data_IF_042677531946
#
_entry.id   IF_042677531946
#
_cell.length_a   1.000
_cell.length_b   1.000
_cell.length_c   1.000
_cell.angle_alpha   90.00
_cell.angle_beta   90.00
_cell.angle_gamma   90.00
#
_symmetry.space_group_name_H-M   'P 1'
#
loop_
_entity.id
_entity.type
_entity.pdbx_description
1 polymer ?
#
# COMPACT_ATOMS: atom_id res chain seq x y z
N UNK A 1 -61.57 -44.09 -2.36
CA UNK A 1 -61.80 -46.16 -1.90
C UNK A 1 -60.03 -46.52 -1.77
N UNK A 2 -60.06 -46.84 -0.13
CA UNK A 2 -60.01 -46.62 1.33
C UNK A 2 -58.85 -46.10 1.97
N UNK A 3 -58.37 -44.99 2.84
CA UNK A 3 -58.59 -45.04 4.35
C UNK A 3 -57.99 -45.80 4.80
N UNK A 4 -56.97 -45.69 5.84
CA UNK A 4 -56.82 -44.20 6.92
C UNK A 4 -55.96 -44.23 7.91
N UNK A 5 -55.09 -43.62 8.14
CA UNK A 5 -55.05 -42.98 9.96
C UNK A 5 -54.00 -44.31 10.96
N UNK A 6 -53.05 -43.47 10.82
CA UNK A 6 -52.26 -42.69 12.31
C UNK A 6 -52.68 -43.54 13.51
N UNK A 7 -51.77 -43.50 14.28
CA UNK A 7 -51.48 -43.41 15.84
C UNK A 7 -50.28 -43.91 16.54
N UNK A 8 -49.46 -43.39 17.38
CA UNK A 8 -49.61 -42.32 18.72
C UNK A 8 -48.30 -42.62 19.08
N UNK A 9 -48.42 -41.06 20.37
CA UNK A 9 -47.53 -40.40 20.97
C UNK A 9 -47.24 -41.55 22.33
N UNK A 10 -45.91 -41.17 22.90
CA UNK A 10 -45.64 -40.98 24.26
C UNK A 10 -44.49 -41.57 24.67
N UNK A 11 -42.92 -41.06 24.24
CA UNK A 11 -43.15 -39.84 25.90
C UNK A 11 -42.06 -40.66 27.02
N UNK A 12 -41.32 -39.40 27.33
CA UNK A 12 -41.28 -39.71 29.11
C UNK A 12 -39.25 -40.11 28.76
N UNK A 13 -38.36 -39.84 28.89
CA UNK A 13 -37.31 -38.56 29.57
C UNK A 13 -36.46 -39.25 31.07
N UNK A 14 -35.28 -38.26 30.61
CA UNK A 14 -34.02 -39.21 31.99
C UNK A 14 -32.71 -38.80 31.51
N UNK A 15 -32.10 -37.53 31.86
CA UNK A 15 -30.86 -37.09 32.39
C UNK A 15 -30.56 -37.68 33.37
N UNK A 16 -29.11 -38.29 33.21
CA UNK A 16 -27.78 -37.62 33.66
C UNK A 16 -26.25 -37.95 33.65
N UNK A 17 -25.61 -37.50 32.71
CA UNK A 17 -23.93 -37.49 32.62
C UNK A 17 -23.04 -38.72 32.83
N UNK A 18 -22.39 -38.75 32.37
CA UNK A 18 -21.08 -37.82 32.66
C UNK A 18 -19.85 -38.87 31.49
N UNK A 19 -19.19 -37.41 30.51
CA UNK A 19 -18.13 -38.01 29.89
C UNK A 19 -17.37 -37.09 28.85
N UNK A 20 -16.86 -36.04 29.43
CA UNK A 20 -16.31 -35.33 28.57
C UNK A 20 -15.11 -36.07 27.63
N UNK A 21 -14.96 -35.94 26.00
CA UNK A 21 -14.46 -35.92 25.69
C UNK A 21 -14.03 -34.95 24.50
N UNK A 22 -12.79 -34.50 25.18
CA UNK A 22 -11.71 -33.64 24.33
C UNK A 22 -12.04 -34.02 23.08
N UNK A 23 -12.08 -32.78 22.53
CA UNK A 23 -11.76 -32.66 20.87
C UNK A 23 -10.61 -32.46 20.86
N UNK A 24 -9.72 -33.30 20.26
CA UNK A 24 -8.45 -33.44 19.84
C UNK A 24 -8.34 -32.55 18.89
N UNK A 25 -7.60 -31.23 19.31
CA UNK A 25 -7.62 -30.43 17.95
C UNK A 25 -6.33 -30.66 17.41
N UNK A 26 -6.88 -31.23 16.06
CA UNK A 26 -5.91 -31.19 15.25
C UNK A 26 -4.46 -30.32 15.15
N UNK A 27 -3.46 -30.96 14.97
CA UNK A 27 -2.40 -29.78 15.19
C UNK A 27 -3.05 -29.50 13.42
N UNK A 28 -2.86 -28.05 13.31
CA UNK A 28 -2.35 -27.35 11.67
C UNK A 28 -0.92 -28.39 11.66
N UNK A 29 -1.18 -28.65 10.49
CA UNK A 29 0.06 -29.23 9.54
C UNK A 29 0.69 -27.73 9.09
N UNK A 30 1.14 -27.32 9.47
CA UNK A 30 1.83 -26.41 8.95
C UNK A 30 2.61 -27.18 7.96
N UNK A 31 2.57 -26.59 6.29
CA UNK A 31 3.40 -27.39 5.80
C UNK A 31 4.47 -26.40 5.65
N UNK A 32 5.96 -26.95 5.67
CA UNK A 32 6.91 -26.56 5.49
C UNK A 32 7.81 -25.13 4.33
N UNK A 33 6.43 -25.01 3.87
CA UNK A 33 7.22 -24.41 2.70
C UNK A 33 5.75 -22.94 2.94
N UNK A 34 7.07 -21.85 3.89
CA UNK A 34 6.18 -20.30 3.97
C UNK A 34 7.18 -19.39 3.71
N UNK A 35 7.17 -18.65 2.98
CA UNK A 35 8.13 -17.39 2.25
C UNK A 35 7.88 -15.91 3.44
N UNK A 36 8.95 -15.35 2.89
CA UNK A 36 10.08 -14.74 4.45
C UNK A 36 10.25 -13.51 3.93
N UNK A 37 10.60 -12.72 4.90
CA UNK A 37 11.76 -11.68 5.17
C UNK A 37 13.09 -12.23 5.59
N UNK A 38 14.52 -12.12 4.45
CA UNK A 38 15.52 -12.94 5.08
C UNK A 38 16.05 -12.40 6.54
N UNK A 39 15.78 -13.40 7.13
CA UNK A 39 16.22 -12.50 9.06
C UNK A 39 17.41 -13.67 8.75
N UNK A 40 18.38 -14.31 8.10
CA UNK A 40 19.42 -15.40 8.54
C UNK A 40 20.60 -14.69 9.27
N UNK A 41 20.70 -13.28 9.08
CA UNK A 41 22.38 -12.61 9.69
C UNK A 41 21.65 -12.01 11.26
N UNK A 42 22.45 -11.88 12.01
CA UNK A 42 22.22 -11.33 13.57
C UNK A 42 21.66 -10.14 13.33
N UNK A 43 22.26 -9.24 12.21
CA UNK A 43 21.67 -7.28 11.61
C UNK A 43 20.94 -7.53 10.95
N UNK A 44 20.40 -8.49 10.61
CA UNK A 44 18.87 -8.74 9.90
C UNK A 44 17.82 -8.82 10.99
N UNK A 45 17.65 -9.76 11.61
CA UNK A 45 17.33 -10.31 12.67
C UNK A 45 16.80 -9.18 13.75
N UNK A 46 18.01 -8.13 13.81
CA UNK A 46 17.87 -7.01 14.68
C UNK A 46 17.32 -6.23 13.97
N UNK A 47 17.18 -5.96 12.76
CA UNK A 47 16.31 -4.92 12.13
C UNK A 47 14.77 -5.41 11.79
N UNK A 48 14.83 -6.42 11.74
CA UNK A 48 13.46 -7.43 11.76
C UNK A 48 12.83 -7.37 12.54
N UNK A 49 13.49 -7.34 14.22
CA UNK A 49 12.82 -7.05 15.63
C UNK A 49 12.10 -5.67 15.82
N UNK A 50 12.93 -4.96 15.14
CA UNK A 50 12.56 -3.43 15.22
C UNK A 50 11.31 -2.81 14.39
N UNK A 51 11.19 -3.56 13.14
CA UNK A 51 10.18 -3.60 12.12
C UNK A 51 9.24 -4.40 13.00
N UNK A 52 9.05 -5.11 13.70
CA UNK A 52 7.72 -5.85 13.88
C UNK A 52 7.28 -5.41 15.05
N UNK A 53 8.29 -5.00 16.14
CA UNK A 53 8.50 -4.28 17.47
C UNK A 53 7.42 -2.77 17.00
N UNK A 54 7.95 -2.24 16.18
CA UNK A 54 7.17 -1.02 16.09
C UNK A 54 5.85 -1.37 15.14
N UNK A 55 5.76 -2.38 14.13
CA UNK A 55 4.66 -2.76 13.69
C UNK A 55 3.34 -3.18 14.76
N UNK A 56 3.91 -3.89 15.72
CA UNK A 56 2.84 -4.19 16.24
C UNK A 56 2.24 -3.15 17.39
N UNK A 57 2.88 -2.25 18.05
CA UNK A 57 2.85 -1.21 18.83
C UNK A 57 2.34 0.40 18.43
N UNK A 58 2.06 -0.21 17.08
CA UNK A 58 1.55 1.13 16.32
C UNK A 58 0.28 1.52 16.53
N UNK A 59 -0.31 2.50 16.71
CA UNK A 59 -1.41 2.68 16.50
C UNK A 59 -1.93 3.32 15.91
N UNK A 60 -3.09 3.87 15.00
CA UNK A 60 -3.87 4.87 13.56
C UNK A 60 -3.73 6.22 14.54
N UNK A 61 -3.10 6.59 13.66
CA UNK A 61 -3.34 8.37 14.24
C UNK A 61 -4.39 9.27 13.69
N UNK A 62 -4.58 9.28 12.19
CA UNK A 62 -5.74 9.30 11.42
C UNK A 62 -7.11 8.79 11.87
N UNK A 63 -7.95 9.34 12.49
CA UNK A 63 -9.18 8.54 13.22
C UNK A 63 -10.07 9.09 12.18
N UNK A 64 -11.22 8.67 11.62
CA UNK A 64 -12.43 8.93 11.15
C UNK A 64 -13.10 10.21 12.46
N UNK A 65 -13.70 11.19 11.80
CA UNK A 65 -14.34 11.80 12.86
C UNK A 65 -15.32 11.39 13.28
N UNK A 66 -15.75 11.90 14.18
CA UNK A 66 -16.94 10.94 14.75
C UNK A 66 -18.19 11.71 14.28
N UNK A 67 -18.20 12.98 14.00
CA UNK A 67 -19.20 13.76 13.36
C UNK A 67 -19.10 13.75 12.34
N UNK A 68 -20.40 12.85 11.45
CA UNK A 68 -20.94 12.68 10.18
C UNK A 68 -20.28 13.91 9.55
N UNK A 69 -19.14 13.82 8.56
CA UNK A 69 -19.45 15.13 7.54
C UNK A 69 -19.35 14.58 6.04
N UNK A 70 -19.73 15.32 5.29
CA UNK A 70 -20.23 14.95 3.75
C UNK A 70 -18.49 15.23 3.19
N UNK A 71 -17.22 15.74 3.96
CA UNK A 71 -16.20 15.58 3.40
C UNK A 71 -15.62 14.24 3.13
N UNK A 72 -14.56 14.13 1.46
CA UNK A 72 -14.32 13.35 1.46
C UNK A 72 -13.02 13.29 2.31
N UNK A 73 -12.62 11.61 2.49
CA UNK A 73 -11.36 11.21 2.97
C UNK A 73 -9.89 10.82 2.58
N UNK A 74 -9.25 11.55 2.18
CA UNK A 74 -8.07 11.13 1.15
C UNK A 74 -6.94 10.46 2.10
N UNK A 75 -6.15 9.29 1.65
CA UNK A 75 -5.12 9.07 2.45
C UNK A 75 -3.93 8.86 1.19
N UNK A 76 -3.05 9.83 1.60
CA UNK A 76 -1.85 9.96 0.86
C UNK A 76 -0.86 9.95 1.25
N UNK A 77 0.01 8.91 0.53
CA UNK A 77 1.55 8.14 1.26
C UNK A 77 2.75 8.71 0.02
N UNK A 78 3.95 8.94 0.73
CA UNK A 78 5.03 9.09 0.20
C UNK A 78 6.01 8.63 1.17
N UNK A 79 7.33 8.60 0.48
CA UNK A 79 8.13 7.77 1.12
C UNK A 79 9.58 8.68 1.62
N UNK A 80 9.79 8.28 2.81
CA UNK A 80 11.22 8.84 3.32
C UNK A 80 12.46 8.42 2.55
N UNK A 81 13.51 8.63 3.34
CA UNK A 81 15.08 8.72 2.47
C UNK A 81 15.32 7.13 2.12
N UNK A 82 15.52 6.23 1.32
CA UNK A 82 16.49 5.29 1.02
C UNK A 82 16.94 4.72 0.79
N UNK A 83 18.48 3.74 0.86
CA UNK A 83 19.68 3.73 0.34
C UNK A 83 20.15 5.21 -0.54
N UNK A 84 20.45 5.15 -1.88
CA UNK A 84 21.11 6.46 -2.27
C UNK A 84 20.16 8.18 -2.35
N UNK A 85 19.31 7.44 -1.83
CA UNK A 85 17.95 8.66 -2.12
C UNK A 85 18.01 9.10 -0.62
N UNK A 86 18.68 10.26 -0.40
CA UNK A 86 18.62 11.05 0.79
C UNK A 86 17.69 11.43 1.39
N UNK A 87 17.44 12.40 0.63
CA UNK A 87 15.79 13.39 0.20
C UNK A 87 14.71 12.94 -0.69
N UNK A 88 13.72 12.46 -0.51
CA UNK A 88 13.05 11.46 -1.21
C UNK A 88 11.95 12.67 -1.58
N UNK A 89 11.53 12.99 -3.33
CA UNK A 89 10.53 13.90 -3.46
C UNK A 89 9.24 13.57 -3.16
N UNK A 90 8.79 12.41 -3.04
CA UNK A 90 7.34 12.15 -2.58
C UNK A 90 7.02 12.49 -1.24
N UNK A 91 8.21 12.46 -0.63
CA UNK A 91 7.84 12.46 0.96
C UNK A 91 7.55 14.45 0.92
N UNK A 92 8.47 14.61 0.30
CA UNK A 92 8.65 16.48 0.27
C UNK A 92 7.37 17.02 -0.23
N UNK A 93 6.74 16.60 -1.55
CA UNK A 93 5.15 16.61 -1.72
C UNK A 93 4.26 16.52 -0.98
N UNK A 94 4.14 15.36 -0.21
CA UNK A 94 3.27 14.86 0.88
C UNK A 94 3.38 16.13 1.90
N UNK A 95 4.65 16.63 2.24
CA UNK A 95 4.87 17.93 3.39
C UNK A 95 4.30 18.77 2.84
N UNK A 96 4.64 19.38 1.28
CA UNK A 96 3.99 20.50 0.68
C UNK A 96 3.08 20.28 0.47
N UNK A 97 2.11 19.56 0.54
CA UNK A 97 0.71 19.20 0.25
C UNK A 97 0.15 19.42 1.89
N UNK A 98 0.49 18.72 2.81
CA UNK A 98 0.05 19.35 4.17
C UNK A 98 1.57 19.51 5.30
N UNK A 99 1.55 20.46 5.03
CA UNK A 99 3.16 21.29 6.05
C UNK A 99 3.07 20.49 7.52
N UNK A 100 1.76 20.08 7.92
CA UNK A 100 1.98 19.37 9.24
C UNK A 100 2.47 18.23 9.49
N UNK A 101 2.58 17.34 8.31
CA UNK A 101 3.24 16.15 7.98
C UNK A 101 5.00 16.38 7.07
N UNK A 102 5.37 16.87 8.17
CA UNK A 102 6.99 17.30 8.11
C UNK A 102 7.91 16.16 7.75
N UNK A 103 8.56 16.33 6.53
CA UNK A 103 9.71 15.42 6.30
C UNK A 103 10.28 14.90 6.99
N UNK A 104 10.36 13.80 7.13
CA UNK A 104 11.46 13.09 8.49
C UNK A 104 13.05 13.26 7.95
N UNK A 105 14.00 14.22 8.32
CA UNK A 105 15.22 14.37 7.96
C UNK A 105 16.26 13.40 8.94
N UNK A 106 16.29 12.37 8.21
CA UNK A 106 17.17 11.22 8.81
C UNK A 106 18.06 10.97 7.92
N UNK A 107 19.45 10.61 9.03
CA UNK A 107 20.48 10.05 7.58
C UNK A 107 20.79 8.46 7.86
N UNK A 108 21.15 7.46 7.11
CA UNK A 108 21.24 6.29 7.01
C UNK A 108 22.00 6.15 7.93
N UNK A 109 21.60 4.64 8.90
CA UNK A 109 22.62 4.30 10.25
C UNK A 109 23.83 3.81 9.58
N UNK A 110 24.83 3.68 10.93
CA UNK A 110 25.75 3.42 10.75
C UNK A 110 26.15 1.80 10.05
N UNK A 111 26.59 0.72 9.23
CA UNK A 111 27.14 -0.21 8.55
C UNK A 111 26.42 -1.04 10.17
N UNK A 112 25.56 -1.77 9.82
CA UNK A 112 25.55 -3.02 10.87
C UNK A 112 24.59 -2.44 12.17
N UNK A 113 24.28 -1.43 12.12
CA UNK A 113 23.05 -0.94 13.08
C UNK A 113 21.95 -0.72 12.84
N UNK A 114 20.88 -0.89 13.77
CA UNK A 114 19.80 -0.98 13.17
C UNK A 114 19.07 0.60 12.49
N UNK A 115 18.23 0.33 12.09
CA UNK A 115 18.00 2.16 11.50
C UNK A 115 16.42 1.99 11.99
N UNK A 116 16.07 2.71 13.25
CA UNK A 116 14.33 2.16 13.86
C UNK A 116 13.76 3.55 12.79
N UNK A 117 12.82 2.26 12.93
CA UNK A 117 11.72 3.21 12.10
C UNK A 117 10.86 4.63 12.68
N UNK A 118 10.35 4.54 13.72
CA UNK A 118 9.67 5.39 14.03
C UNK A 118 9.78 6.56 14.25
N UNK A 119 11.49 7.34 13.30
CA UNK A 119 12.34 8.76 13.14
C UNK A 119 11.70 8.78 11.41
N UNK A 120 11.14 7.66 11.23
CA UNK A 120 11.27 7.79 9.94
C UNK A 120 9.51 8.48 9.25
N UNK A 121 8.94 7.40 10.68
CA UNK A 121 7.61 7.65 9.84
C UNK A 121 6.88 9.19 10.12
N UNK A 122 6.13 10.19 9.33
CA UNK A 122 5.55 11.32 9.91
C UNK A 122 3.88 11.04 9.33
N UNK A 123 3.16 10.66 10.25
CA UNK A 123 1.17 10.24 10.06
C UNK A 123 0.71 11.64 10.35
N UNK A 124 0.13 12.68 9.81
CA UNK A 124 -0.70 13.40 10.38
C UNK A 124 -2.31 13.37 9.98
N UNK A 125 -3.44 13.55 10.32
CA UNK A 125 -4.96 14.25 9.76
C UNK A 125 -4.86 15.83 10.02
N UNK A 126 -5.07 16.40 8.39
CA UNK A 126 -5.19 17.35 8.29
C UNK A 126 -6.43 18.39 7.44
N UNK A 127 -6.78 19.46 6.87
CA UNK A 127 -8.00 19.02 5.98
C UNK A 127 -6.79 20.09 4.49
N UNK A 128 -7.42 20.24 3.45
CA UNK A 128 -6.79 20.68 2.34
C UNK A 128 -8.17 20.79 1.73
N UNK A 129 -7.48 22.22 1.10
CA UNK A 129 -9.09 22.52 -0.40
C UNK A 129 -8.49 22.13 -1.82
N UNK A 130 -9.59 21.60 -2.19
CA UNK A 130 -9.21 20.59 -3.43
C UNK A 130 -10.25 21.63 -4.60
N UNK A 131 -9.61 21.70 -5.72
CA UNK A 131 -10.17 22.37 -6.93
C UNK A 131 -11.60 21.71 -7.52
N UNK A 132 -12.77 22.19 -7.46
CA UNK A 132 -14.34 22.07 -7.92
C UNK A 132 -14.69 20.90 -6.71
N UNK A 133 -14.12 21.06 -5.52
CA UNK A 133 -14.60 19.39 -4.58
C UNK A 133 -14.97 20.14 -3.07
N UNK A 134 -14.15 21.12 -2.85
CA UNK A 134 -13.80 21.98 -1.18
C UNK A 134 -13.08 21.26 -0.39
N UNK A 135 -13.40 21.27 0.95
CA UNK A 135 -12.66 20.94 2.04
C UNK A 135 -12.66 19.75 1.82
N UNK A 136 -11.46 18.62 1.85
CA UNK A 136 -11.25 17.35 2.16
C UNK A 136 -10.14 17.29 3.50
N UNK A 137 -10.79 15.91 4.38
CA UNK A 137 -10.29 15.40 5.33
C UNK A 137 -8.76 14.59 4.40
N UNK A 138 -7.52 15.11 5.23
CA UNK A 138 -6.30 14.03 4.93
C UNK A 138 -5.87 13.62 5.84
N UNK A 139 -5.46 11.86 5.59
CA UNK A 139 -4.30 11.03 6.34
C UNK A 139 -3.19 11.29 5.00
N UNK A 140 -1.90 12.32 5.74
CA UNK A 140 -0.60 12.40 5.10
C UNK A 140 0.37 11.81 6.02
N UNK A 141 0.60 10.78 5.36
CA UNK A 141 1.78 9.86 5.91
C UNK A 141 3.03 9.82 4.60
N UNK A 142 4.27 9.91 5.53
CA UNK A 142 5.92 9.48 5.13
C UNK A 142 6.29 8.21 5.59
N UNK A 143 6.09 7.35 4.88
CA UNK A 143 6.68 5.97 5.10
C UNK A 143 7.95 5.86 5.67
N UNK A 144 8.78 5.23 5.95
CA UNK A 144 9.90 4.12 6.21
C UNK A 144 9.60 3.29 4.52
N UNK A 145 11.30 3.04 3.94
CA UNK A 145 10.97 2.09 2.87
C UNK A 145 10.88 0.65 3.52
N UNK A 146 10.53 -0.12 4.09
CA UNK A 146 10.84 -0.88 4.80
C UNK A 146 9.82 -2.29 3.79
N UNK A 147 10.24 -3.72 3.66
CA UNK A 147 9.72 -4.96 3.45
C UNK A 147 8.49 -4.56 4.65
N UNK A 148 7.10 -4.81 3.80
CA UNK A 148 5.85 -5.33 4.55
C UNK A 148 5.10 -4.17 5.52
N UNK A 149 6.30 -3.38 6.23
CA UNK A 149 6.11 -2.34 7.33
C UNK A 149 5.03 -1.07 6.53
N UNK A 150 5.68 -0.84 5.19
CA UNK A 150 5.44 0.60 4.99
C UNK A 150 3.29 0.19 4.54
N UNK A 151 3.46 -1.01 4.63
CA UNK A 151 1.76 -1.90 3.94
C UNK A 151 0.67 -2.14 5.36
N UNK A 152 1.82 -2.54 6.21
CA UNK A 152 1.01 -2.57 7.43
C UNK A 152 0.92 -1.41 8.11
N UNK A 153 1.35 -0.26 7.90
CA UNK A 153 1.11 1.20 8.39
C UNK A 153 -0.14 1.89 7.79
N UNK A 154 -0.18 1.61 6.51
CA UNK A 154 -1.14 2.06 5.60
C UNK A 154 -2.61 1.31 5.94
N UNK A 155 -2.44 0.05 6.44
CA UNK A 155 -3.50 -1.04 6.27
C UNK A 155 -4.42 -0.58 7.80
N UNK A 156 -3.52 -0.39 8.56
CA UNK A 156 -3.72 0.29 10.18
C UNK A 156 -4.73 1.96 9.64
N UNK A 157 -3.98 2.50 8.89
CA UNK A 157 -4.70 3.89 9.21
C UNK A 157 -5.89 3.74 7.84
N UNK A 158 -6.20 3.09 7.03
CA UNK A 158 -6.59 2.66 6.14
C UNK A 158 -8.23 2.44 7.31
N UNK A 159 -8.04 1.27 7.77
CA UNK A 159 -8.90 0.59 8.67
C UNK A 159 -9.39 1.90 9.95
N UNK A 160 -8.97 2.62 10.51
CA UNK A 160 -9.21 3.45 11.37
C UNK A 160 -10.00 5.06 10.24
N UNK A 161 -9.20 5.51 9.76
CA UNK A 161 -9.77 6.09 8.88
C UNK A 161 -10.94 6.21 7.60
N UNK A 162 -10.97 5.54 6.97
CA UNK A 162 -11.71 4.88 6.29
C UNK A 162 -12.30 5.52 5.02
N UNK A 163 -10.76 6.03 4.41
CA UNK A 163 -10.99 6.39 3.14
C UNK A 163 -11.56 6.40 2.05
N UNK A 164 -12.08 7.65 1.09
CA UNK A 164 -13.09 7.61 0.33
C UNK A 164 -12.13 7.05 -1.57
N UNK A 165 -10.39 7.78 -0.96
CA UNK A 165 -9.57 7.44 -1.95
C UNK A 165 -8.31 7.43 -1.44
N UNK A 166 -7.62 6.75 -2.19
CA UNK A 166 -6.41 6.10 -1.33
C UNK A 166 -4.80 6.32 -2.41
N UNK A 167 -4.03 7.36 -2.29
CA UNK A 167 -3.18 7.64 -3.06
C UNK A 167 -1.63 7.42 -2.93
N UNK A 168 -1.50 6.14 -3.28
CA UNK A 168 0.02 6.03 -3.01
C UNK A 168 1.37 6.49 -4.11
N UNK A 169 2.31 7.14 -3.15
CA UNK A 169 3.45 7.77 -4.48
C UNK A 169 5.14 7.45 -3.71
N UNK A 170 5.68 7.12 -5.32
CA UNK A 170 6.83 6.87 -4.97
C UNK A 170 7.92 7.17 -5.98
N UNK A 171 9.41 7.30 -5.83
CA UNK A 171 10.00 8.08 -6.98
C UNK A 171 10.52 6.80 -7.96
N UNK A 172 10.44 6.66 -9.54
CA UNK A 172 11.26 5.84 -10.35
C UNK A 172 12.37 6.50 -10.78
N UNK A 173 12.35 7.10 -12.09
CA UNK A 173 13.64 7.22 -13.02
C UNK A 173 13.92 8.59 -12.16
N UNK A 174 14.96 9.43 -12.96
CA UNK A 174 15.97 11.11 -12.72
C UNK A 174 14.24 11.59 -13.15
N UNK A 175 14.06 11.22 -14.65
CA UNK A 175 13.41 12.56 -15.53
C UNK A 175 12.66 11.62 -16.07
N UNK A 176 11.03 11.99 -15.94
CA UNK A 176 10.26 10.86 -16.94
C UNK A 176 8.87 11.18 -16.92
N UNK A 177 7.65 10.88 -17.34
CA UNK A 177 6.26 11.58 -17.35
C UNK A 177 6.41 10.30 -15.51
N UNK A 178 5.45 11.17 -15.14
CA UNK A 178 4.39 10.42 -14.08
C UNK A 178 4.17 9.76 -14.78
N UNK A 179 3.93 8.35 -13.82
CA UNK A 179 3.55 7.34 -14.37
C UNK A 179 2.52 6.57 -13.19
N UNK A 180 0.93 6.84 -13.35
CA UNK A 180 0.49 6.51 -12.94
C UNK A 180 -0.40 4.93 -13.38
N UNK A 181 0.36 4.45 -12.42
CA UNK A 181 0.28 2.31 -12.29
C UNK A 181 -1.31 2.30 -12.59
N UNK A 182 -1.17 1.14 -13.40
CA UNK A 182 -2.43 0.55 -13.81
C UNK A 182 -2.43 -0.69 -12.98
N UNK A 183 -1.78 -1.41 -12.16
CA UNK A 183 -2.02 -2.10 -11.19
C UNK A 183 -0.56 -2.68 -10.22
N UNK A 184 -0.70 -3.84 -9.55
CA UNK A 184 0.37 -4.64 -9.47
C UNK A 184 0.77 -5.75 -9.56
N UNK A 185 1.67 -6.52 -8.70
CA UNK A 185 1.87 -8.19 -8.68
C UNK A 185 1.90 -8.91 -7.26
N UNK A 186 1.46 -9.61 -6.93
CA UNK A 186 2.04 -10.35 -5.90
C UNK A 186 3.34 -11.28 -5.99
N UNK A 187 4.41 -10.26 -6.04
CA UNK A 187 5.93 -10.25 -6.38
C UNK A 187 6.55 -9.35 -5.79
N UNK A 188 7.75 -9.96 -4.53
CA UNK A 188 8.66 -9.34 -3.92
C UNK A 188 10.16 -9.87 -4.44
N UNK A 189 10.87 -9.11 -5.16
CA UNK A 189 12.48 -9.21 -5.45
C UNK A 189 13.59 -9.32 -4.69
N UNK A 190 14.08 -10.12 -5.06
CA UNK A 190 15.52 -9.83 -3.45
C UNK A 190 15.91 -8.92 -3.39
N UNK A 191 15.42 -7.61 -3.46
CA UNK A 191 16.26 -6.37 -3.46
C UNK A 191 16.44 -5.87 -1.65
N UNK A 192 17.19 -5.34 -1.00
CA UNK A 192 17.14 -4.26 -0.01
C UNK A 192 16.36 -3.35 -0.15
N UNK A 193 15.64 -2.66 1.40
CA UNK A 193 15.10 -2.13 1.82
C UNK A 193 15.98 -1.02 1.99
N UNK A 194 15.24 0.12 2.67
CA UNK A 194 16.26 1.52 2.97
C UNK A 194 17.00 0.89 4.63
N UNK A 195 16.76 0.28 4.70
CA UNK A 195 17.61 -0.27 5.94
C UNK A 195 19.23 -0.89 5.56
N UNK A 196 19.44 -1.31 4.42
CA UNK A 196 20.24 -2.24 3.82
C UNK A 196 20.31 -3.08 4.55
N UNK A 197 19.40 -3.87 5.30
CA UNK A 197 19.63 -5.22 6.16
C UNK A 197 18.36 -6.17 5.80
N UNK A 198 17.62 -5.48 5.40
CA UNK A 198 16.06 -6.52 5.13
C UNK A 198 16.17 -6.34 3.41
N UNK A 199 15.91 -8.01 3.27
CA UNK A 199 15.25 -8.01 1.79
C UNK A 199 14.25 -9.23 1.89
N UNK A 200 13.40 -9.94 0.66
CA UNK A 200 12.93 -10.77 0.75
C UNK A 200 13.39 -11.91 0.64
N UNK A 201 13.09 -13.43 1.22
CA UNK A 201 13.84 -14.36 1.28
C UNK A 201 13.64 -15.34 0.22
N UNK A 202 14.53 -15.18 -1.20
CA UNK A 202 14.08 -15.80 -2.53
C UNK A 202 14.57 -16.68 -2.93
N UNK A 203 13.86 -18.27 -3.01
CA UNK A 203 14.49 -19.55 -3.01
C UNK A 203 15.86 -19.67 -4.25
N UNK A 204 16.67 -20.07 -3.74
CA UNK A 204 17.84 -19.94 -5.17
C UNK A 204 17.06 -20.06 -6.02
N UNK A 205 17.59 -19.57 -7.33
CA UNK A 205 16.99 -20.25 -8.80
C UNK A 205 15.57 -19.30 -9.26
N UNK A 206 15.03 -18.47 -7.98
CA UNK A 206 13.37 -17.87 -8.06
C UNK A 206 13.95 -16.61 -8.38
N UNK A 207 13.39 -15.87 -9.28
CA UNK A 207 13.52 -14.24 -9.52
C UNK A 207 12.60 -13.20 -8.15
N UNK A 208 11.51 -13.89 -7.58
CA UNK A 208 10.62 -13.33 -6.55
C UNK A 208 10.03 -14.29 -5.91
N UNK A 209 9.38 -13.55 -4.77
CA UNK A 209 8.69 -14.08 -3.71
C UNK A 209 6.68 -13.59 -3.61
N UNK A 210 5.90 -14.72 -3.43
CA UNK A 210 4.80 -14.08 -3.44
C UNK A 210 4.83 -13.11 -1.87
N UNK A 211 4.16 -12.25 -1.74
CA UNK A 211 3.70 -10.71 -0.85
C UNK A 211 2.75 -11.45 0.24
N UNK A 212 1.25 -11.86 -0.85
CA UNK A 212 0.14 -12.98 0.37
C UNK A 212 0.37 -13.62 -0.43
N UNK A 213 0.97 -14.60 0.33
CA UNK A 213 1.18 -16.41 0.06
C UNK A 213 0.17 -17.18 -0.41
N UNK A 214 -1.11 -17.04 0.51
CA UNK A 214 -2.21 -17.37 0.05
C UNK A 214 -3.17 -16.72 -0.85
N UNK A 215 -2.91 -15.61 -1.69
CA UNK A 215 -3.63 -15.20 -2.46
C UNK A 215 -3.60 -16.48 -3.69
N UNK A 216 -4.76 -16.68 -4.32
CA UNK A 216 -5.12 -17.37 -5.30
C UNK A 216 -4.10 -17.06 -6.93
N UNK A 217 -3.91 -17.80 -7.70
CA UNK A 217 -2.90 -17.31 -8.99
C UNK A 217 -3.86 -16.60 -9.64
N UNK A 218 -5.37 -16.55 -9.54
CA UNK A 218 -5.78 -15.58 -10.18
C UNK A 218 -5.58 -14.66 -10.05
N UNK A 219 -5.21 -13.55 -8.54
CA UNK A 219 -5.19 -12.59 -8.19
C UNK A 219 -3.32 -11.94 -7.51
N UNK A 220 -2.54 -13.14 -8.60
CA UNK A 220 -1.16 -12.83 -8.67
C UNK A 220 -0.52 -11.40 -9.53
N UNK A 221 -1.91 -11.09 -9.88
CA UNK A 221 -2.11 -9.14 -10.90
C UNK A 221 -3.52 -8.92 -9.86
N UNK A 222 -2.86 -7.36 -9.64
CA UNK A 222 -4.22 -6.78 -9.11
C UNK A 222 -4.14 -5.07 -9.94
N UNK A 223 -5.33 -5.13 -10.75
CA UNK A 223 -5.23 -4.12 -11.04
C UNK A 223 -6.03 -2.63 -10.21
N UNK A 224 -5.43 -1.49 -10.37
CA UNK A 224 -5.70 -0.35 -9.54
C UNK A 224 -6.69 -0.18 -10.02
N UNK A 225 -7.75 0.88 -9.10
CA UNK A 225 -9.22 1.11 -8.80
C UNK A 225 -9.07 2.91 -9.30
N UNK A 226 -9.49 3.17 -10.49
CA UNK A 226 -9.38 4.77 -10.85
C UNK A 226 -10.18 4.95 -11.84
N UNK A 227 -10.37 6.31 -11.75
CA UNK A 227 -11.02 6.89 -13.05
C UNK A 227 -10.46 7.75 -14.29
N UNK A 228 -9.64 6.50 -15.05
CA UNK A 228 -8.64 6.35 -15.28
C UNK A 228 -8.35 7.58 -16.38
N UNK A 229 -9.23 7.93 -17.64
CA UNK A 229 -8.97 9.06 -18.52
C UNK A 229 -9.33 10.36 -17.89
N UNK A 230 -9.83 10.80 -16.49
CA UNK A 230 -10.45 11.54 -16.07
C UNK A 230 -9.22 12.04 -15.22
N UNK A 231 -8.74 11.21 -14.28
CA UNK A 231 -7.36 11.61 -13.55
C UNK A 231 -6.39 11.51 -14.58
N UNK A 232 -5.79 10.82 -15.78
CA UNK A 232 -4.85 10.88 -16.52
C UNK A 232 -5.33 12.10 -17.24
N UNK A 233 -6.00 13.24 -17.30
CA UNK A 233 -5.75 14.10 -18.44
C UNK A 233 -5.82 15.02 -17.07
N UNK A 234 -6.30 15.22 -16.01
CA UNK A 234 -6.31 16.22 -15.24
C UNK A 234 -4.47 16.14 -14.53
N UNK A 235 -3.70 15.10 -14.33
CA UNK A 235 -2.59 15.10 -14.14
C UNK A 235 -1.93 15.48 -15.22
N UNK A 236 -1.76 15.35 -16.72
CA UNK A 236 -0.95 15.96 -17.68
C UNK A 236 -1.20 17.32 -17.89
N UNK A 237 -2.63 17.76 -17.63
CA UNK A 237 -3.17 19.26 -17.72
C UNK A 237 -2.25 20.19 -16.59
N UNK A 238 -1.82 20.25 -15.31
CA UNK A 238 -1.57 20.11 -14.30
C UNK A 238 -0.19 20.39 -14.60
N UNK A 239 0.39 19.01 -15.00
CA UNK A 239 1.98 19.57 -15.42
C UNK A 239 2.70 20.24 -16.52
N UNK A 240 1.31 20.63 -17.48
CA UNK A 240 1.77 21.70 -18.51
C UNK A 240 1.45 23.32 -18.01
N UNK A 241 0.87 23.22 -17.13
CA UNK A 241 0.27 24.34 -16.44
C UNK A 241 2.06 24.64 -15.27
N UNK A 242 2.55 23.59 -14.78
CA UNK A 242 3.58 23.86 -14.07
C UNK A 242 5.09 23.65 -14.85
N UNK A 243 5.09 23.45 -15.82
CA UNK A 243 5.90 23.15 -16.68
C UNK A 243 6.79 24.15 -16.73
N UNK A 244 7.08 25.29 -16.69
CA UNK A 244 7.89 26.67 -16.89
C UNK A 244 7.90 27.30 -15.41
N UNK A 245 8.09 26.34 -14.71
CA UNK A 245 8.61 26.72 -13.23
C UNK A 245 9.93 26.29 -13.03
N UNK A 246 10.99 26.88 -12.94
CA UNK A 246 12.39 27.02 -12.35
C UNK A 246 12.84 26.85 -11.15
N UNK A 247 13.23 25.58 -11.15
CA UNK A 247 14.42 25.26 -9.90
C UNK A 247 15.72 24.98 -10.21
N UNK A 248 16.67 25.62 -9.67
CA UNK A 248 18.10 25.37 -9.82
C UNK A 248 18.67 25.26 -11.37
N UNK A 249 18.10 26.54 -12.25
CA UNK A 249 18.19 26.27 -13.58
C UNK A 249 17.47 25.09 -13.89
N UNK A 250 16.75 24.20 -13.91
CA UNK A 250 16.08 23.18 -14.62
C UNK A 250 14.30 23.40 -14.24
N UNK A 251 13.98 23.13 -15.59
CA UNK A 251 12.48 23.50 -15.15
C UNK A 251 11.34 22.29 -15.19
N UNK A 252 10.36 22.65 -14.30
CA UNK A 252 9.77 21.28 -13.93
C UNK A 252 9.08 20.29 -15.18
N UNK A 253 9.23 21.05 -15.95
CA UNK A 253 8.64 20.07 -17.95
C UNK A 253 9.86 19.49 -18.00
N UNK A 254 11.01 19.67 -17.87
CA UNK A 254 12.60 18.80 -18.20
C UNK A 254 12.54 17.54 -17.20
N UNK A 255 12.21 18.05 -16.30
CA UNK A 255 12.07 16.75 -15.43
C UNK A 255 10.59 16.15 -15.40
N UNK A 256 9.29 16.05 -14.87
CA UNK A 256 8.09 16.08 -15.23
C UNK A 256 7.99 15.96 -16.49
N UNK A 257 7.61 14.77 -17.46
CA UNK A 257 7.63 15.17 -19.21
C UNK A 257 6.62 14.88 -19.17
N UNK A 258 5.21 15.24 -18.75
CA UNK A 258 3.97 14.89 -19.21
C UNK A 258 3.64 13.62 -17.55
N UNK A 259 1.94 12.95 -18.19
CA UNK A 259 1.71 11.72 -17.68
C UNK A 259 0.82 10.61 -18.53
N UNK A 260 1.52 9.49 -17.99
CA UNK A 260 1.08 7.84 -18.33
C UNK A 260 0.64 7.36 -17.86
N UNK A 261 -0.34 6.37 -18.37
CA UNK A 261 -1.00 5.35 -17.72
C UNK A 261 0.15 4.07 -17.77
N UNK A 262 0.88 3.42 -16.82
CA UNK A 262 1.59 2.38 -16.65
C UNK A 262 1.55 0.94 -16.89
N UNK A 263 1.31 0.42 -17.31
CA UNK A 263 0.50 -0.88 -17.40
C UNK A 263 1.58 -2.25 -16.24
N UNK A 264 0.83 -3.35 -16.04
CA UNK A 264 1.69 -4.09 -15.10
C UNK A 264 0.96 -5.50 -15.72
N UNK A 265 2.30 -6.72 -14.96
CA UNK A 265 2.98 -6.98 -14.92
C UNK A 265 4.24 -6.19 -16.03
N UNK A 266 5.63 -5.77 -14.78
CA UNK A 266 6.38 -5.03 -15.59
C UNK A 266 7.76 -5.65 -14.93
N UNK A 267 8.90 -6.34 -15.33
CA UNK A 267 9.78 -6.92 -14.06
C UNK A 267 10.41 -5.64 -13.11
N UNK A 268 10.31 -4.68 -13.51
CA UNK A 268 10.32 -3.28 -12.44
C UNK A 268 9.28 -3.48 -11.45
N UNK A 269 8.11 -4.13 -11.36
CA UNK A 269 6.79 -4.14 -10.27
C UNK A 269 7.52 -5.65 -9.24
N UNK A 270 8.01 -5.33 -9.08
CA UNK A 270 8.64 -6.41 -7.62
C UNK A 270 9.63 -5.74 -6.53
N UNK A 271 9.39 -4.22 -6.53
CA UNK A 271 10.06 -3.60 -5.37
C UNK A 271 9.03 -2.96 -4.25
N UNK A 272 9.22 -2.43 -3.11
CA UNK A 272 8.62 -2.05 -2.24
C UNK A 272 7.18 -0.89 -2.83
N UNK A 273 7.61 -0.05 -3.66
CA UNK A 273 5.90 0.40 -4.30
C UNK A 273 5.50 -0.72 -5.08
N UNK A 274 5.69 -1.86 -5.65
CA UNK A 274 5.08 -2.74 -6.14
C UNK A 274 4.42 -3.56 -4.47
N UNK A 275 4.92 -3.80 -3.44
CA UNK A 275 4.53 -4.50 -2.27
C UNK A 275 3.64 -3.76 -1.73
N UNK A 276 3.52 -2.27 -1.79
CA UNK A 276 2.74 -1.85 -0.81
C UNK A 276 1.37 -1.55 -1.56
N UNK A 277 1.57 -1.28 -3.01
CA UNK A 277 0.14 -1.07 -3.93
C UNK A 277 -0.87 -2.58 -3.42
N UNK A 278 0.16 -3.88 -3.84
CA UNK A 278 -0.67 -5.19 -3.88
C UNK A 278 -1.29 -5.24 -2.96
N UNK A 279 -0.43 -5.50 -1.35
CA UNK A 279 -1.07 -5.39 -0.09
C UNK A 279 -2.35 -4.60 0.17
N UNK A 280 -2.24 -3.34 0.30
CA UNK A 280 -3.34 -2.11 0.22
C UNK A 280 -4.33 -2.71 -0.70
N UNK A 281 -4.56 -3.26 -1.65
CA UNK A 281 -5.04 -3.34 -2.50
C UNK A 281 -5.96 -4.23 -2.69
N UNK A 282 -5.22 -5.71 -1.69
CA UNK A 282 -5.42 -6.99 -1.48
C UNK A 282 -6.74 -7.18 -0.29
N UNK A 283 -6.21 -6.06 0.59
CA UNK A 283 -6.68 -6.07 2.09
C UNK A 283 -7.95 -5.02 1.99
N UNK A 284 -7.65 -4.36 1.48
CA UNK A 284 -9.28 -3.80 0.57
C UNK A 284 -10.53 -4.07 -0.32
N UNK A 285 -9.94 -5.32 -0.72
CA UNK A 285 -10.95 -6.25 -1.64
C UNK A 285 -11.37 -7.02 -0.60
N UNK A 286 -10.56 -7.62 0.00
CA UNK A 286 -10.77 -8.79 1.12
C UNK A 286 -10.96 -8.62 2.60
N UNK A 287 -12.13 -7.83 2.96
CA UNK A 287 -12.54 -7.48 3.98
C UNK A 287 -12.66 -8.08 4.95
N UNK A 288 -12.07 -8.47 6.41
CA UNK A 288 -11.93 -9.30 7.51
C UNK A 288 -11.14 -10.88 7.34
N UNK A 289 -10.09 -10.70 6.08
CA UNK A 289 -9.16 -11.34 5.46
C UNK A 289 -7.80 -11.19 6.28
N UNK A 290 -7.50 -11.92 6.95
CA UNK A 290 -6.14 -11.84 7.82
C UNK A 290 -4.84 -12.06 6.96
N UNK A 291 -3.43 -11.39 6.63
CA UNK A 291 -2.51 -11.60 6.03
C UNK A 291 -1.51 -11.49 6.91
N UNK A 292 -0.49 -12.26 6.92
CA UNK A 292 0.60 -12.56 7.88
C UNK A 292 1.90 -11.41 6.89
N UNK A 293 1.92 -10.58 7.15
CA UNK A 293 2.99 -9.78 7.15
C UNK A 293 4.30 -10.00 7.74
N UNK A 294 5.20 -9.26 7.15
CA UNK A 294 6.72 -9.38 8.02
C UNK A 294 7.13 -10.75 8.79
N UNK A 295 7.42 -11.77 7.62
CA UNK A 295 7.68 -13.23 8.33
C UNK A 295 8.86 -13.70 8.46
N UNK A 296 9.27 -13.81 9.38
CA UNK A 296 10.71 -14.30 9.68
C UNK A 296 11.08 -15.49 8.45
N UNK A 297 12.22 -15.41 8.08
CA UNK A 297 12.85 -16.31 7.17
C UNK A 297 13.25 -17.55 8.17
N UNK A 298 13.70 -17.25 9.65
CA UNK A 298 14.23 -18.23 10.73
C UNK A 298 13.55 -17.59 11.99
N UNK A 299 12.36 -18.75 11.92
CA UNK A 299 12.00 -18.04 12.97
C UNK A 299 12.57 -18.42 14.61
N UNK A 300 12.35 -17.83 15.67
CA UNK A 300 13.23 -17.49 17.01
C UNK A 300 11.88 -18.41 17.93
N UNK A 301 11.92 -19.06 18.84
CA UNK A 301 10.72 -19.65 19.81
C UNK A 301 10.56 -18.15 20.62
N UNK A 302 9.49 -18.36 20.95
CA UNK A 302 9.17 -17.11 21.75
C UNK A 302 8.54 -16.11 21.29
N UNK A 303 9.72 -15.73 20.05
CA UNK A 303 9.38 -14.23 19.52
C UNK A 303 8.45 -14.09 18.77
N UNK A 304 8.23 -12.91 18.17
CA UNK A 304 7.47 -12.44 17.16
C UNK A 304 8.10 -12.75 15.58
N UNK A 305 7.45 -13.58 15.11
CA UNK A 305 7.84 -14.00 13.79
C UNK A 305 6.90 -13.54 12.50
N UNK A 306 5.79 -13.22 12.45
CA UNK A 306 4.59 -12.02 11.77
C UNK A 306 4.37 -11.11 12.13
N UNK A 307 3.94 -10.48 11.73
CA UNK A 307 2.80 -9.68 11.89
C UNK A 307 1.02 -9.71 10.95
N UNK A 308 0.06 -9.54 11.98
CA UNK A 308 -1.01 -10.18 11.45
C UNK A 308 -1.72 -8.87 11.38
N UNK A 309 -2.50 -8.88 10.15
CA UNK A 309 -2.80 -7.56 9.64
C UNK A 309 -4.30 -7.86 8.67
N UNK A 310 -5.25 -6.94 8.92
CA UNK A 310 -6.78 -6.90 8.34
C UNK A 310 -7.28 -5.83 8.02
N UNK A 311 -7.99 -5.54 6.98
CA UNK A 311 -8.78 -4.54 7.47
C UNK A 311 -10.23 -4.93 7.51
N UNK A 312 -11.24 -4.38 8.17
CA UNK A 312 -12.38 -4.76 8.60
C UNK A 312 -13.84 -3.93 7.81
N UNK A 313 -13.34 -2.78 7.34
CA UNK A 313 -14.19 -1.99 6.70
C UNK A 313 -14.04 -2.61 5.28
N UNK A 314 -15.56 -2.30 4.68
CA UNK A 314 -15.64 -3.33 3.29
C UNK A 314 -15.06 -1.83 2.66
N UNK A 315 -13.64 -1.83 1.65
CA UNK A 315 -13.01 -0.81 1.14
C UNK A 315 -12.98 -1.23 -0.63
N UNK A 316 -13.71 -2.14 -0.75
CA UNK A 316 -13.55 -2.28 -2.60
C UNK A 316 -13.63 -2.00 -3.28
N UNK A 317 -14.75 -0.99 -3.41
CA UNK A 317 -14.86 -0.33 -4.18
C UNK A 317 -14.12 1.53 -3.85
N UNK A 318 -13.56 1.29 -3.07
CA UNK A 318 -12.98 2.78 -2.59
C UNK A 318 -11.70 2.84 -3.63
N UNK A 319 -11.69 3.82 -4.82
CA UNK A 319 -10.58 3.92 -5.65
C UNK A 319 -9.39 4.33 -4.85
N UNK A 320 -7.96 4.16 -5.72
CA UNK A 320 -6.62 3.51 -4.84
C UNK A 320 -5.86 3.34 -6.29
N UNK A 321 -4.54 4.17 -6.35
CA UNK A 321 -3.95 3.75 -7.57
C UNK A 321 -2.62 4.40 -6.49
N UNK A 322 -0.86 4.04 -7.17
CA UNK A 322 0.19 4.26 -6.62
C UNK A 322 0.53 5.36 -8.16
N UNK A 323 1.60 6.17 -7.92
CA UNK A 323 1.91 7.43 -8.65
C UNK A 323 3.55 7.20 -8.21
N UNK A 324 4.41 6.67 -9.69
CA UNK A 324 5.42 6.97 -9.57
C UNK A 324 5.81 8.77 -10.00
N UNK A 325 6.70 9.33 -9.59
CA UNK A 325 7.47 10.56 -9.69
C UNK A 325 9.00 11.01 -10.44
N UNK A 326 8.96 11.69 -10.62
CA UNK A 326 10.50 11.82 -11.39
C UNK A 326 11.82 11.60 -9.58
N UNK A 327 12.88 11.48 -9.54
CA UNK A 327 13.69 11.54 -8.44
C UNK A 327 14.48 13.15 -8.37
N UNK A 328 14.43 13.80 -9.47
CA UNK A 328 15.37 15.01 -9.48
C UNK A 328 14.51 16.23 -9.07
N UNK A 329 13.15 16.17 -8.71
CA UNK A 329 11.83 17.20 -8.21
C UNK A 329 13.00 17.69 -6.82
N UNK A 330 13.22 19.05 -6.81
CA UNK A 330 13.91 19.84 -6.17
C UNK A 330 12.61 21.02 -5.75
N UNK A 331 13.12 21.59 -4.56
CA UNK A 331 12.14 22.73 -3.66
C UNK A 331 11.03 22.67 -4.28
N UNK A 332 11.05 23.98 -4.94
CA UNK A 332 10.16 24.76 -5.90
C UNK A 332 9.24 23.78 -6.84
N UNK A 333 9.95 22.77 -6.98
CA UNK A 333 8.98 21.16 -7.67
C UNK A 333 8.21 20.95 -7.12
N UNK A 334 8.48 20.72 -5.70
CA UNK A 334 7.57 20.33 -4.84
C UNK A 334 6.38 21.05 -4.81
N UNK A 335 6.29 22.57 -5.04
CA UNK A 335 4.96 23.23 -5.06
C UNK A 335 4.50 23.04 -6.07
N UNK A 336 5.06 22.86 -7.46
CA UNK A 336 4.03 22.26 -8.13
C UNK A 336 3.58 20.81 -8.39
N UNK A 337 4.22 20.23 -8.01
CA UNK A 337 4.05 18.85 -7.52
C UNK A 337 3.05 18.57 -6.63
N UNK A 338 2.84 19.12 -5.55
CA UNK A 338 1.54 19.14 -4.52
C UNK A 338 -0.02 19.63 -5.65
N UNK A 339 0.54 20.36 -6.47
CA UNK A 339 -0.45 21.05 -6.94
C UNK A 339 -1.22 19.96 -7.97
N UNK A 340 -0.44 19.30 -8.40
CA UNK A 340 -0.32 18.06 -9.72
C UNK A 340 -0.71 16.92 -8.61
N UNK A 341 -0.46 16.34 -7.74
CA UNK A 341 -1.44 15.91 -6.76
C UNK A 341 -2.72 16.16 -6.26
N UNK A 342 -3.13 17.35 -5.90
CA UNK A 342 -4.42 17.76 -5.66
C UNK A 342 -4.94 17.51 -6.88
N UNK A 343 -4.73 18.44 -8.04
CA UNK A 343 -5.44 17.92 -9.25
C UNK A 343 -6.00 16.09 -9.44
N UNK A 344 -5.12 15.67 -9.69
CA UNK A 344 -5.15 14.21 -9.42
C UNK A 344 -6.32 13.36 -8.95
N UNK A 345 -6.06 14.15 -6.97
CA UNK A 345 -7.15 13.96 -6.31
C UNK A 345 -8.46 14.34 -6.30
N UNK A 346 -8.89 15.54 -6.63
CA UNK A 346 -9.95 16.13 -7.09
C UNK A 346 -10.74 15.72 -8.30
N UNK A 347 -9.65 15.63 -9.24
CA UNK A 347 -10.14 14.54 -10.95
C UNK A 347 -11.44 13.34 -9.99
N UNK A 348 -10.51 12.61 -9.45
CA UNK A 348 -10.96 11.87 -8.93
C UNK A 348 -12.43 11.29 -8.33
N UNK A 349 -12.21 12.24 -7.13
CA UNK A 349 -13.36 12.63 -6.49
C UNK A 349 -14.43 13.33 -7.06
N UNK A 350 -14.57 14.01 -7.87
CA UNK A 350 -15.19 14.61 -8.85
C UNK A 350 -16.03 13.98 -9.74
N UNK A 351 -15.03 13.23 -10.16
CA UNK A 351 -15.14 11.89 -11.45
C UNK A 351 -16.17 10.60 -10.70
N UNK A 352 -15.99 10.62 -9.26
CA UNK A 352 -16.93 9.74 -8.62
C UNK A 352 -18.13 10.50 -7.85
N UNK A 353 -18.10 11.61 -7.66
CA UNK A 353 -19.44 12.39 -7.18
C UNK A 353 -20.20 12.39 -8.78
N UNK A 354 -20.23 12.41 -10.09
CA UNK A 354 -20.65 13.13 -11.07
C UNK A 354 -21.17 11.30 -12.01
N UNK A 355 -20.91 10.44 -10.96
CA UNK A 355 -21.59 9.23 -11.75
C UNK A 355 -20.35 8.29 -12.30
N UNK A 356 -19.03 8.60 -12.55
CA UNK A 356 -17.89 8.09 -13.52
C UNK A 356 -17.50 7.23 -12.33
N UNK A 357 -17.80 5.81 -12.19
CA UNK A 357 -17.47 4.90 -11.45
C UNK A 357 -15.89 4.40 -11.90
N UNK A 358 -14.80 4.32 -11.18
CA UNK A 358 -13.64 4.37 -10.92
C UNK A 358 -13.62 2.29 -11.72
N UNK A 359 -13.03 2.08 -12.36
CA UNK A 359 -12.52 1.10 -13.25
C UNK A 359 -11.31 0.03 -12.70
N UNK A 360 -10.92 -1.12 -12.73
CA UNK A 360 -9.72 -1.56 -12.68
C UNK A 360 -9.09 -1.72 -13.82
N UNK A 361 -7.78 -1.23 -13.51
CA UNK A 361 -6.67 -1.17 -14.69
C UNK A 361 -6.59 -2.15 -15.34
N UNK A 362 -6.85 -1.93 -16.78
CA UNK A 362 -6.63 -2.38 -18.17
C UNK A 362 -4.91 -2.05 -18.24
N UNK A 363 -4.40 -3.17 -19.20
CA UNK A 363 -3.19 -3.00 -19.95
C UNK A 363 -3.72 -2.42 -21.59
N UNK A 364 -4.87 -2.65 -21.70
CA UNK A 364 -5.08 -1.89 -22.66
C UNK A 364 -5.32 -0.29 -22.98
N UNK A 365 -5.27 -0.15 -21.70
CA UNK A 365 -5.44 1.60 -21.34
C UNK A 365 -3.62 2.12 -20.99
N UNK A 366 -2.58 1.16 -21.46
CA UNK A 366 -1.36 1.58 -20.78
C UNK A 366 -0.79 2.09 -21.96
N UNK A 367 -0.03 3.30 -22.05
CA UNK A 367 1.04 3.83 -22.78
C UNK A 367 1.93 2.92 -23.59
N UNK A 368 2.05 3.24 -24.92
CA UNK A 368 2.56 1.88 -25.73
C UNK A 368 4.15 1.49 -25.11
N UNK A 369 4.90 2.36 -24.42
CA UNK A 369 6.17 2.39 -24.19
C UNK A 369 6.09 1.85 -22.81
N UNK A 370 4.93 1.81 -22.58
CA UNK A 370 4.74 1.11 -20.54
C UNK A 370 4.15 0.20 -20.54
N UNK A 371 3.68 -0.66 -21.52
CA UNK A 371 2.15 -2.06 -21.86
C UNK A 371 2.97 -2.99 -20.93
N UNK A 372 2.48 -3.70 -19.65
CA UNK A 372 2.95 -4.48 -18.46
C UNK A 372 2.43 -5.82 -19.70
N UNK A 373 2.16 -6.92 -19.62
CA UNK A 373 1.88 -8.03 -19.98
C UNK A 373 2.69 -9.15 -20.89
N UNK A 374 4.07 -9.02 -20.32
CA UNK A 374 5.09 -10.28 -20.85
C UNK A 374 4.25 -11.12 -19.76
N UNK A 375 4.02 -12.66 -20.40
CA UNK A 375 4.54 -13.81 -20.44
C UNK A 375 5.93 -13.47 -19.95
N UNK A 376 6.57 -14.42 -18.84
CA UNK A 376 7.89 -14.51 -18.93
C UNK A 376 8.00 -16.13 -18.08
N UNK A 377 8.34 -16.86 -18.76
CA UNK A 377 8.67 -18.12 -18.70
C UNK A 377 9.81 -18.53 -17.37
#
# INVERSE_FOLDING_TARGET
>A
MTRLVSFLLAAIAGIVASGCTAETAQPEETSDDEITVDTSTPEARRQYDANVGFARSYVARCLASPVPSNRPRVLVTGFGRFMSIANNATGRIVSTLVPEARYPETRAPAPGETDPPEPQLAVVSSTIELPGVGTADVCAMILPVYWDLAAVLIAKEAEAFKPTFVMMNGVAGERQSLWIELGATNRASRSFDGSNQLRPAVTPGEAYVKIVEHAPESEDTQGNLLSWRTVETAARDAVERHAGEIDDATSFGDIVRGASLAGFPRPSNTYLCNNVTYVTGWLMSHPGREVRLLRASHKVFGEANDVRVKIRSNLSAIPRVFVHWPSDLADKHHAAAADVMKSIIAAQLIASREGDAPTLGDNALAHPGLQGGGLFF
#
